data_IF_420352279416
#
_entry.id   IF_420352279416
#
_cell.length_a   1.000
_cell.length_b   1.000
_cell.length_c   1.000
_cell.angle_alpha   90.00
_cell.angle_beta   90.00
_cell.angle_gamma   90.00
#
_symmetry.space_group_name_H-M   'P 1'
#
loop_
_entity.id
_entity.type
_entity.pdbx_description
1 polymer ?
#
# COMPACT_ATOMS: atom_id res chain seq x y z
N UNK A 1 -6.61 15.87 17.20
CA UNK A 1 -7.57 15.31 16.23
C UNK A 1 -6.90 14.97 15.12
N UNK A 2 -5.83 13.59 14.76
CA UNK A 2 -4.96 13.04 14.05
C UNK A 2 -5.79 11.68 13.56
N UNK A 3 -7.11 11.27 13.88
CA UNK A 3 -7.07 9.82 13.77
C UNK A 3 -7.38 9.71 12.01
N UNK A 4 -7.03 8.38 11.72
CA UNK A 4 -7.63 8.35 10.01
C UNK A 4 -8.09 7.43 10.19
N UNK A 5 -8.87 7.10 9.09
CA UNK A 5 -10.12 6.30 8.36
C UNK A 5 -9.39 4.92 7.61
N UNK A 6 -8.21 5.51 6.75
CA UNK A 6 -7.65 4.88 5.99
C UNK A 6 -5.82 4.68 6.14
N UNK A 7 -4.91 3.47 6.34
CA UNK A 7 -3.91 3.98 6.16
C UNK A 7 -3.16 2.95 5.29
N UNK A 8 -1.79 3.43 4.15
CA UNK A 8 -1.90 2.18 3.14
C UNK A 8 -0.14 2.31 3.65
N UNK A 9 0.15 1.16 3.81
CA UNK A 9 1.39 0.66 4.37
C UNK A 9 2.23 -0.80 3.20
N UNK A 10 2.94 -0.39 3.14
CA UNK A 10 4.45 -1.58 2.34
C UNK A 10 4.84 -2.41 3.23
N UNK A 11 4.48 -3.31 2.32
CA UNK A 11 5.15 -4.60 3.38
C UNK A 11 6.20 -5.56 2.89
N UNK A 12 7.70 -5.50 3.11
CA UNK A 12 8.45 -5.72 2.96
C UNK A 12 9.31 -7.17 3.46
N UNK A 13 10.15 -7.81 2.93
CA UNK A 13 10.99 -8.85 4.17
C UNK A 13 12.07 -8.15 4.61
N UNK A 14 12.18 -7.82 6.05
CA UNK A 14 13.43 -7.21 6.56
C UNK A 14 14.64 -8.12 6.31
N UNK A 15 14.72 -9.08 5.50
CA UNK A 15 16.27 -9.55 5.16
C UNK A 15 15.19 -10.31 4.06
N UNK A 16 15.83 -9.80 3.01
CA UNK A 16 15.29 -10.61 1.71
C UNK A 16 16.27 -11.88 1.08
N UNK A 17 15.92 -13.03 1.27
CA UNK A 17 16.14 -14.50 1.07
C UNK A 17 15.80 -14.38 -0.81
N UNK A 18 16.64 -14.67 -1.55
CA UNK A 18 16.57 -14.73 -3.05
C UNK A 18 15.80 -16.12 -3.33
N UNK A 19 14.55 -16.18 -4.03
CA UNK A 19 13.78 -17.32 -3.96
C UNK A 19 12.73 -17.52 -3.45
N UNK A 20 12.35 -16.66 -2.21
CA UNK A 20 11.39 -16.76 -0.86
C UNK A 20 10.01 -16.01 -1.38
N UNK A 21 9.21 -16.93 -1.56
CA UNK A 21 7.81 -16.61 -1.79
C UNK A 21 6.82 -16.57 -0.65
N UNK A 22 6.31 -15.49 0.06
CA UNK A 22 5.15 -15.40 1.22
C UNK A 22 4.16 -15.27 1.06
N UNK A 23 3.06 -15.76 1.16
CA UNK A 23 1.53 -15.06 0.72
C UNK A 23 0.83 -14.83 2.33
N UNK A 24 0.61 -13.37 2.39
CA UNK A 24 0.01 -12.92 3.81
C UNK A 24 -1.60 -12.69 3.57
N UNK A 25 -2.29 -13.14 4.41
CA UNK A 25 -3.37 -12.97 4.93
C UNK A 25 -3.80 -11.36 5.51
N UNK A 26 -4.13 -10.37 4.61
CA UNK A 26 -4.66 -8.81 4.97
C UNK A 26 -5.41 -8.67 6.14
N UNK A 27 -6.31 -10.01 6.48
CA UNK A 27 -6.90 -9.45 7.60
C UNK A 27 -6.49 -9.75 8.92
N UNK A 28 -5.60 -10.68 8.90
CA UNK A 28 -4.57 -11.27 10.21
C UNK A 28 -3.83 -10.45 10.10
N UNK A 29 -2.77 -9.88 9.02
CA UNK A 29 -1.93 -9.23 9.70
C UNK A 29 -2.52 -7.76 10.00
N UNK A 30 -3.65 -7.21 9.30
CA UNK A 30 -3.98 -6.27 9.80
C UNK A 30 -4.42 -6.65 11.28
N UNK A 31 -5.32 -7.38 12.14
CA UNK A 31 -5.22 -7.68 13.63
C UNK A 31 -3.83 -7.68 14.26
N UNK A 32 -3.27 -8.43 13.76
CA UNK A 32 -1.81 -8.23 14.47
C UNK A 32 -1.32 -6.97 14.53
N UNK A 33 -0.97 -6.01 13.41
CA UNK A 33 -0.55 -4.70 13.19
C UNK A 33 -1.95 -3.76 14.26
N UNK A 34 -2.92 -3.65 14.20
CA UNK A 34 -3.49 -3.36 15.00
C UNK A 34 -3.35 -4.08 16.59
N UNK A 35 -3.30 -5.05 17.33
CA UNK A 35 -2.91 -5.86 18.31
C UNK A 35 -1.70 -4.81 19.24
N UNK A 36 -0.35 -4.79 18.12
CA UNK A 36 0.52 -4.43 18.67
C UNK A 36 0.91 -2.88 18.46
N UNK A 37 0.33 -1.86 17.32
CA UNK A 37 0.24 -0.21 17.42
C UNK A 37 -0.94 0.32 17.39
N UNK A 38 -2.00 0.00 17.74
CA UNK A 38 -3.27 0.87 18.49
C UNK A 38 -2.56 2.03 19.18
N UNK A 39 -3.07 2.98 18.85
CA UNK A 39 -3.10 4.00 19.74
C UNK A 39 -2.02 4.88 19.55
N UNK A 40 -1.11 4.68 18.71
CA UNK A 40 0.10 5.39 17.96
C UNK A 40 -0.17 5.80 16.75
N UNK A 41 0.85 7.34 16.66
CA UNK A 41 0.92 8.29 16.13
C UNK A 41 1.71 7.54 14.86
N UNK A 42 1.57 7.57 13.98
CA UNK A 42 2.57 7.18 12.31
C UNK A 42 2.67 8.41 11.96
N UNK A 43 4.05 8.62 11.59
CA UNK A 43 4.68 9.22 10.08
C UNK A 43 4.10 8.84 8.57
N UNK A 44 3.77 9.45 7.80
CA UNK A 44 4.26 9.13 6.12
C UNK A 44 5.56 8.91 6.29
N UNK A 45 6.09 7.57 5.39
CA UNK A 45 7.72 7.29 5.50
C UNK A 45 8.34 6.31 6.73
N UNK A 46 7.51 6.61 7.67
CA UNK A 46 7.69 5.82 9.29
C UNK A 46 7.87 4.49 9.01
N UNK A 47 9.20 3.25 9.24
CA UNK A 47 9.67 2.12 9.10
C UNK A 47 9.40 1.38 10.23
N UNK A 48 8.68 0.41 10.71
CA UNK A 48 8.29 -0.57 12.19
C UNK A 48 8.54 -1.96 11.22
N UNK A 49 9.57 -2.62 12.38
CA UNK A 49 9.85 -3.54 12.03
C UNK A 49 8.44 -4.89 13.00
N UNK A 50 7.96 -5.67 12.20
CA UNK A 50 6.94 -6.54 12.37
C UNK A 50 7.24 -7.91 12.17
N UNK A 51 7.04 -8.67 13.38
CA UNK A 51 7.48 -10.16 13.83
C UNK A 51 5.67 -10.87 13.54
N UNK A 52 5.72 -11.70 12.43
CA UNK A 52 4.88 -11.65 11.85
C UNK A 52 4.73 -13.73 11.58
N UNK A 53 4.32 -14.46 12.38
CA UNK A 53 4.72 -15.95 12.76
C UNK A 53 6.05 -15.93 12.45
N UNK A 54 6.90 -16.58 11.72
CA UNK A 54 8.40 -16.75 11.80
C UNK A 54 9.19 -15.37 11.16
N UNK A 55 8.48 -15.26 10.65
CA UNK A 55 9.44 -13.91 9.36
C UNK A 55 9.08 -12.72 10.02
N UNK A 56 10.24 -11.89 10.02
CA UNK A 56 10.33 -10.54 10.20
C UNK A 56 10.33 -9.59 8.73
N UNK A 57 9.03 -8.94 9.07
CA UNK A 57 8.61 -7.81 7.68
C UNK A 57 9.30 -6.62 8.40
N UNK A 58 9.24 -5.14 6.95
CA UNK A 58 9.63 -3.89 7.28
C UNK A 58 8.27 -3.34 6.94
N UNK A 59 7.88 -2.88 7.33
CA UNK A 59 6.59 -1.97 7.34
C UNK A 59 6.97 -0.66 7.26
N UNK A 60 6.64 -0.07 5.68
CA UNK A 60 6.74 1.01 5.41
C UNK A 60 5.38 2.20 5.53
N UNK A 61 5.23 3.26 6.52
CA UNK A 61 3.47 3.48 6.17
C UNK A 61 3.92 5.16 4.94
N UNK A 62 3.19 4.38 4.21
CA UNK A 62 3.25 5.43 2.96
C UNK A 62 2.17 6.21 2.62
N UNK A 63 1.02 6.16 3.15
CA UNK A 63 0.10 7.17 3.07
C UNK A 63 -0.68 7.06 4.42
N UNK A 64 -0.81 8.13 5.80
CA UNK A 64 -1.90 8.25 6.81
C UNK A 64 -2.95 9.07 6.92
N UNK A 65 -3.67 8.50 5.77
CA UNK A 65 -5.17 9.41 5.17
C UNK A 65 -4.95 10.24 3.86
N UNK A 66 -5.99 10.76 3.93
CA UNK A 66 -5.74 11.75 2.28
C UNK A 66 -4.99 12.99 2.59
N UNK A 67 -3.93 13.01 2.20
CA UNK A 67 -3.00 14.90 2.35
C UNK A 67 -2.31 14.73 3.49
N UNK A 68 -3.00 13.56 4.63
CA UNK A 68 -1.73 13.77 5.87
C UNK A 68 -0.89 13.24 6.09
N UNK A 69 0.10 14.13 6.69
CA UNK A 69 1.44 13.12 7.07
C UNK A 69 1.43 12.83 8.00
N UNK A 70 0.54 12.78 9.46
CA UNK A 70 0.53 12.28 10.38
C UNK A 70 -0.30 11.18 10.37
N UNK A 71 -0.67 10.75 11.20
CA UNK A 71 -2.05 9.36 11.26
C UNK A 71 -2.02 8.68 12.62
N UNK A 72 -3.15 9.07 13.44
CA UNK A 72 -3.22 8.09 15.21
C UNK A 72 -3.83 6.56 14.01
N UNK A 73 -3.13 5.47 14.66
CA UNK A 73 -3.65 3.87 14.22
C UNK A 73 -4.46 4.13 15.19
N UNK A 74 -6.19 3.91 14.92
CA UNK A 74 -7.04 3.63 15.56
C UNK A 74 -7.38 2.20 15.64
N UNK A 75 -8.26 1.29 16.33
CA UNK A 75 -9.08 -0.32 16.43
C UNK A 75 -9.71 0.10 14.62
N UNK A 76 -10.12 1.32 14.63
CA UNK A 76 -11.17 1.89 13.24
C UNK A 76 -10.10 1.84 11.78
N UNK A 77 -9.48 2.48 12.20
CA UNK A 77 -8.57 2.43 10.74
C UNK A 77 -8.55 1.39 10.06
N UNK A 78 -8.49 1.20 8.72
CA UNK A 78 -8.57 0.51 7.88
C UNK A 78 -7.03 0.37 7.60
N UNK A 79 -6.70 -0.59 7.45
CA UNK A 79 -5.04 -1.15 6.56
C UNK A 79 -5.08 -1.55 5.35
N UNK A 80 -4.62 -0.49 3.92
CA UNK A 80 -4.50 -1.60 3.65
C UNK A 80 -2.90 -1.29 3.04
N UNK A 81 -2.62 -2.83 2.03
CA UNK A 81 -1.06 -3.58 2.43
C UNK A 81 -0.50 -3.07 0.96
N UNK A 82 -0.04 -2.43 0.51
CA UNK A 82 1.29 -2.78 -0.46
C UNK A 82 2.41 -3.82 -0.81
N UNK A 83 3.05 -4.09 -1.96
CA UNK A 83 4.08 -5.12 -1.67
C UNK A 83 5.20 -4.58 -3.06
N UNK A 84 5.90 -4.01 -3.36
CA UNK A 84 6.76 -3.62 -4.25
C UNK A 84 6.83 -4.80 -5.08
N UNK A 85 7.17 -4.90 -6.31
CA UNK A 85 7.42 -5.91 -7.48
C UNK A 85 8.04 -6.47 -7.18
N UNK A 86 7.99 -7.65 -7.18
CA UNK A 86 9.52 -8.80 -7.04
C UNK A 86 9.84 -8.37 -5.28
N UNK A 87 9.24 -8.43 -4.61
CA UNK A 87 9.77 -8.57 -3.09
C UNK A 87 9.36 -10.04 -2.51
N UNK A 88 8.74 -10.97 -3.32
CA UNK A 88 8.15 -12.09 -3.14
C UNK A 88 7.20 -12.33 -2.17
N UNK A 89 6.57 -11.36 -1.41
CA UNK A 89 5.40 -11.41 -0.92
C UNK A 89 4.21 -11.06 -1.42
N UNK A 90 3.23 -11.60 -1.16
CA UNK A 90 2.01 -11.71 -1.59
C UNK A 90 1.16 -11.56 -0.65
N UNK A 91 -0.21 -10.71 -0.76
CA UNK A 91 -1.11 -10.29 -0.09
C UNK A 91 -2.45 -11.24 -0.22
N UNK A 92 -3.02 -11.51 0.41
CA UNK A 92 -4.39 -12.41 0.18
C UNK A 92 -5.35 -11.64 0.94
N UNK A 93 -6.80 -11.78 0.63
CA UNK A 93 -7.97 -11.56 0.85
C UNK A 93 -7.85 -9.94 2.17
N UNK A 94 -7.32 -9.28 0.82
CA UNK A 94 -7.32 -7.69 1.15
C UNK A 94 -8.76 -7.23 0.67
N UNK A 95 -9.26 -7.06 1.62
CA UNK A 95 -10.68 -5.85 1.23
C UNK A 95 -10.12 -4.83 0.08
N UNK A 96 -11.12 -4.90 -0.83
CA UNK A 96 -10.76 -3.93 -2.16
C UNK A 96 -11.38 -2.28 -1.65
N UNK A 97 -10.63 -1.70 -1.34
CA UNK A 97 -11.01 -0.50 -1.14
C UNK A 97 -10.75 0.21 -2.87
N UNK A 98 -11.66 -0.43 -3.35
CA UNK A 98 -11.85 -0.12 -5.00
C UNK A 98 -12.01 0.87 -5.64
N UNK A 99 -11.45 1.97 -4.88
CA UNK A 99 -11.48 3.39 -5.18
C UNK A 99 -10.21 4.22 -4.89
N UNK A 100 -8.84 4.38 -5.47
CA UNK A 100 -8.36 5.70 -5.26
C UNK A 100 -6.59 5.45 -5.42
N UNK A 101 -6.05 4.18 -4.89
CA UNK A 101 -4.77 4.33 -5.19
C UNK A 101 -3.89 4.05 -6.43
N UNK A 102 -4.94 3.43 -7.06
CA UNK A 102 -4.37 3.84 -9.10
C UNK A 102 -5.27 4.53 -9.63
N UNK A 103 -5.88 5.70 -8.64
CA UNK A 103 -6.10 6.99 -9.16
C UNK A 103 -5.02 8.08 -8.52
N UNK A 104 -4.15 8.02 -8.25
CA UNK A 104 -2.98 8.64 -7.07
C UNK A 104 -1.69 8.23 -8.61
N UNK A 105 -1.72 9.60 -9.25
CA UNK A 105 -0.58 9.85 -10.29
C UNK A 105 -0.62 8.98 -11.22
N UNK A 106 -1.31 9.67 -12.29
CA UNK A 106 -1.02 10.47 -13.60
C UNK A 106 0.38 10.70 -14.16
N UNK A 107 0.65 9.03 -15.15
CA UNK A 107 1.88 9.01 -15.45
C UNK A 107 2.11 10.25 -16.42
N UNK A 108 2.73 11.86 -16.03
CA UNK A 108 3.08 12.40 -16.15
C UNK A 108 3.47 12.46 -17.67
N UNK A 109 3.19 12.45 -18.41
CA UNK A 109 3.66 11.77 -19.97
C UNK A 109 4.90 13.20 -20.73
N UNK A 110 4.22 14.40 -19.46
CA UNK A 110 5.27 15.54 -19.99
C UNK A 110 6.86 15.87 -19.74
N UNK A 111 6.51 14.28 -18.27
CA UNK A 111 8.23 14.33 -17.61
C UNK A 111 8.84 13.21 -18.11
N UNK A 112 8.33 12.95 -19.43
CA UNK A 112 8.91 11.92 -20.22
C UNK A 112 9.40 12.36 -21.46
N UNK A 113 9.20 13.77 -21.84
CA UNK A 113 9.42 14.38 -22.99
C UNK A 113 8.23 14.27 -24.03
N UNK A 114 7.15 13.72 -24.13
CA UNK A 114 6.43 13.33 -24.99
C UNK A 114 5.31 14.73 -24.51
N UNK A 115 5.51 15.44 -24.67
CA UNK A 115 4.52 17.05 -24.62
C UNK A 115 3.65 16.60 -25.85
N UNK A 116 2.26 16.46 -25.51
CA UNK A 116 1.18 16.48 -26.12
C UNK A 116 0.65 15.58 -27.67
N UNK A 117 0.04 14.54 -26.66
CA UNK A 117 -0.73 13.38 -27.53
C UNK A 117 -1.77 13.18 -26.70
N UNK A 118 -3.22 13.73 -27.23
CA UNK A 118 -4.37 13.87 -27.04
C UNK A 118 -5.19 12.43 -26.12
N UNK A 119 -6.08 13.43 -25.15
CA UNK A 119 -6.95 11.72 -24.49
C UNK A 119 -7.53 11.18 -25.10
N UNK A 120 -7.93 10.52 -26.58
CA UNK A 120 -7.95 9.45 -27.71
C UNK A 120 -7.13 8.52 -27.27
N UNK A 121 -5.86 8.72 -26.56
CA UNK A 121 -5.12 7.62 -26.90
C UNK A 121 -5.40 6.87 -25.72
N UNK A 122 -5.72 7.61 -24.52
CA UNK A 122 -5.95 6.74 -23.07
C UNK A 122 -7.09 6.62 -23.02
N UNK A 123 -8.10 6.21 -23.98
CA UNK A 123 -9.61 6.03 -24.57
C UNK A 123 -9.27 4.56 -24.80
N UNK A 124 -8.80 4.41 -25.87
CA UNK A 124 -8.07 2.83 -26.65
C UNK A 124 -6.94 2.29 -25.86
N UNK A 125 -6.24 2.73 -24.66
CA UNK A 125 -5.46 1.99 -23.65
C UNK A 125 -6.68 1.13 -22.65
N UNK A 126 -7.21 2.67 -22.25
CA UNK A 126 -8.29 1.66 -21.23
C UNK A 126 -9.36 0.49 -21.89
N UNK A 127 -9.44 0.80 -23.22
CA UNK A 127 -10.26 -0.33 -23.57
C UNK A 127 -9.71 -1.58 -23.92
N UNK A 128 -8.20 -1.77 -23.95
CA UNK A 128 -7.80 -2.48 -24.43
C UNK A 128 -7.14 -3.10 -23.22
N UNK A 129 -7.24 -2.77 -21.87
CA UNK A 129 -6.68 -3.81 -21.11
C UNK A 129 -8.26 -3.99 -19.67
N UNK A 130 -9.09 -3.18 -20.47
CA UNK A 130 -10.37 -3.41 -19.68
C UNK A 130 -11.27 -4.47 -19.68
N UNK A 131 -10.77 -5.27 -20.96
CA UNK A 131 -11.07 -6.87 -21.18
C UNK A 131 -10.15 -7.46 -21.20
N UNK A 132 -9.90 -7.88 -20.75
CA UNK A 132 -9.03 -9.31 -19.98
C UNK A 132 -9.21 -9.60 -18.29
#
# INVERSE_FOLDING_TARGET
EHEVATMVVDVQFFVMKKGKEETLDAVKLQERVKHMLSNQIFTVGQRVALSYIDTNYLLTVIAAGEGQQLGLLTPATSLTFETPSGSGVKITNQKTTANKLFRTKEFNFESIGIGGLDSQFDEIFRRAFASR
#
